data_IF_219322615159
#
_entry.id   IF_219322615159
#
_cell.length_a   1.000
_cell.length_b   1.000
_cell.length_c   1.000
_cell.angle_alpha   90.00
_cell.angle_beta   90.00
_cell.angle_gamma   90.00
#
_symmetry.space_group_name_H-M   'P 1'
#
loop_
_entity.id
_entity.type
_entity.pdbx_description
1 polymer ?
#
# COMPACT_ATOMS: atom_id res chain seq x y z
N UNK A 1 -9.91 -6.58 32.57
CA UNK A 1 -9.54 -7.02 31.14
C UNK A 1 -10.08 -5.80 29.97
N UNK A 2 -11.04 -5.14 30.81
CA UNK A 2 -11.61 -3.75 29.91
C UNK A 2 -10.15 -3.13 29.56
N UNK A 3 -9.79 -1.97 30.55
CA UNK A 3 -9.03 -1.79 30.00
C UNK A 3 -8.03 -1.77 28.83
N UNK A 4 -7.24 -2.97 28.90
CA UNK A 4 -6.91 -3.37 27.58
C UNK A 4 -7.43 -3.48 26.36
N UNK A 5 -8.88 -4.06 26.35
CA UNK A 5 -9.86 -3.82 25.41
C UNK A 5 -9.39 -2.32 24.56
N UNK A 6 -9.57 -1.23 25.53
CA UNK A 6 -9.98 0.33 25.40
C UNK A 6 -9.03 0.56 24.54
N UNK A 7 -7.58 0.45 25.17
CA UNK A 7 -5.71 0.68 24.95
C UNK A 7 -6.06 -0.27 23.33
N UNK A 8 -6.53 -1.36 23.11
CA UNK A 8 -6.20 -1.70 21.65
C UNK A 8 -7.62 -1.44 20.75
N UNK A 9 -9.02 -0.83 21.37
CA UNK A 9 -9.33 -0.09 20.54
C UNK A 9 -9.25 1.25 20.01
N UNK A 10 -8.78 1.71 21.23
CA UNK A 10 -8.34 3.03 20.96
C UNK A 10 -7.20 2.96 19.77
N UNK A 11 -6.39 2.07 20.26
CA UNK A 11 -4.77 2.36 19.31
C UNK A 11 -5.10 1.65 17.50
N UNK A 12 -6.31 0.91 17.50
CA UNK A 12 -6.84 0.06 16.26
C UNK A 12 -7.30 1.42 15.68
N UNK A 13 -8.42 2.46 16.23
CA UNK A 13 -9.23 3.20 15.47
C UNK A 13 -7.54 4.62 15.55
N UNK A 14 -6.73 5.00 16.52
CA UNK A 14 -6.10 5.97 15.62
C UNK A 14 -5.14 5.04 14.60
N UNK A 15 -4.43 4.53 14.85
CA UNK A 15 -3.89 3.71 13.52
C UNK A 15 -4.34 3.75 12.27
N UNK A 16 -5.58 3.20 12.19
CA UNK A 16 -6.64 3.17 10.72
C UNK A 16 -6.67 5.04 10.71
N UNK A 17 -7.38 5.86 11.05
CA UNK A 17 -7.52 6.93 11.10
C UNK A 17 -6.29 7.80 10.35
N UNK A 18 -4.93 7.51 11.26
CA UNK A 18 -3.77 7.90 10.38
C UNK A 18 -3.41 7.37 9.32
N UNK A 19 -3.84 6.26 8.93
CA UNK A 19 -3.42 5.58 7.32
C UNK A 19 -4.76 6.50 6.83
N UNK A 20 -5.79 6.53 7.28
CA UNK A 20 -6.93 7.06 6.46
C UNK A 20 -6.56 8.79 6.18
N UNK A 21 -5.90 9.59 6.61
CA UNK A 21 -5.14 10.68 6.22
C UNK A 21 -4.13 10.64 5.58
N UNK A 22 -3.34 9.89 5.50
CA UNK A 22 -1.82 9.40 5.02
C UNK A 22 -2.54 9.25 3.23
N UNK A 23 -3.61 8.32 3.36
CA UNK A 23 -4.04 8.12 2.14
C UNK A 23 -5.03 9.21 1.62
N UNK A 24 -5.46 10.09 2.16
CA UNK A 24 -6.27 11.58 1.27
C UNK A 24 -5.23 12.51 1.17
N UNK A 25 -3.77 12.88 1.44
CA UNK A 25 -2.64 13.58 1.35
C UNK A 25 -2.11 12.69 0.09
N UNK A 26 -1.63 11.60 -0.10
CA UNK A 26 -1.86 10.83 -1.88
C UNK A 26 -2.98 11.08 -2.64
N UNK A 27 -4.26 11.49 -2.49
CA UNK A 27 -5.12 12.07 -3.21
C UNK A 27 -5.80 10.28 -3.62
N UNK A 28 -5.72 9.38 -2.38
CA UNK A 28 -6.46 7.99 -2.56
C UNK A 28 -7.49 8.17 -1.97
N UNK A 29 -8.30 8.79 -2.46
CA UNK A 29 -9.89 8.58 -2.10
C UNK A 29 -10.25 7.25 -1.40
N UNK A 30 -10.50 6.42 -2.30
CA UNK A 30 -10.93 4.73 -2.10
C UNK A 30 -10.08 4.37 -0.90
N UNK A 31 -8.91 4.19 -0.49
CA UNK A 31 -8.31 4.15 0.16
C UNK A 31 -8.21 4.44 1.89
N UNK A 32 -8.36 5.99 1.75
CA UNK A 32 -8.78 6.68 2.42
C UNK A 32 -10.38 6.27 3.64
N UNK A 33 -11.24 6.30 1.92
CA UNK A 33 -12.86 6.03 2.38
C UNK A 33 -12.85 4.28 3.55
N UNK A 34 -12.20 3.18 2.66
CA UNK A 34 -11.80 2.20 3.29
C UNK A 34 -11.51 2.16 4.58
N UNK A 35 -10.32 2.98 4.69
CA UNK A 35 -9.96 3.33 6.18
C UNK A 35 -10.64 3.69 7.17
N UNK A 36 -11.20 4.53 7.09
CA UNK A 36 -11.99 5.87 7.89
C UNK A 36 -13.43 4.08 8.62
N UNK A 37 -14.32 4.06 7.66
CA UNK A 37 -14.71 3.11 8.02
C UNK A 37 -14.34 1.75 8.70
N UNK A 38 -13.33 1.00 7.94
CA UNK A 38 -12.75 -0.23 8.98
C UNK A 38 -12.97 0.49 10.05
N UNK A 39 -11.56 1.54 10.47
CA UNK A 39 -11.51 2.59 11.91
C UNK A 39 -12.72 1.77 12.77
N UNK A 40 -13.55 2.65 12.10
CA UNK A 40 -14.97 2.66 12.76
C UNK A 40 -16.10 1.18 13.16
N UNK A 41 -15.41 0.50 12.41
CA UNK A 41 -16.35 -0.77 12.39
C UNK A 41 -15.33 -2.08 12.65
N UNK A 42 -13.83 -1.93 13.31
CA UNK A 42 -12.70 -3.00 13.53
C UNK A 42 -12.82 -2.53 15.39
N UNK A 43 -12.76 -0.54 15.41
CA UNK A 43 -12.51 -0.10 16.93
C UNK A 43 -14.07 -0.32 17.39
N UNK A 44 -15.04 -0.55 17.39
CA UNK A 44 -15.92 -0.04 17.81
C UNK A 44 -16.52 -1.82 18.88
N UNK A 45 -17.12 -2.46 18.46
CA UNK A 45 -16.24 -4.05 19.86
C UNK A 45 -15.51 -3.96 20.75
N UNK A 46 -14.40 -3.40 20.89
CA UNK A 46 -13.41 -2.85 21.89
C UNK A 46 -13.85 -1.86 22.76
N UNK A 47 -14.40 -0.94 22.21
CA UNK A 47 -14.58 0.83 22.46
C UNK A 47 -16.03 0.55 23.09
N UNK A 48 -16.76 -0.85 22.84
CA UNK A 48 -18.22 -0.92 23.44
C UNK A 48 -17.91 -0.51 25.48
N UNK A 49 -17.69 -0.68 26.11
CA UNK A 49 -17.74 -1.13 27.20
C UNK A 49 -17.64 0.79 27.65
N UNK A 50 -16.74 1.45 27.25
CA UNK A 50 -16.91 3.30 27.81
C UNK A 50 -18.13 3.24 26.91
N UNK A 51 -18.17 3.25 26.10
CA UNK A 51 -19.75 3.84 25.48
C UNK A 51 -21.20 3.70 25.99
N UNK A 52 -21.15 2.70 27.15
CA UNK A 52 -22.40 1.78 27.22
C UNK A 52 -22.25 1.26 28.79
N UNK A 53 -21.31 1.34 29.69
CA UNK A 53 -20.72 0.26 30.64
C UNK A 53 -20.77 -0.81 30.63
N UNK A 54 -20.63 -1.51 29.33
CA UNK A 54 -20.84 -2.90 29.55
C UNK A 54 -20.17 -3.49 30.06
N UNK A 55 -20.10 -4.35 30.69
CA UNK A 55 -19.30 -5.50 31.03
C UNK A 55 -19.29 -6.97 30.54
N UNK A 56 -17.99 -6.65 29.53
CA UNK A 56 -18.08 -8.45 28.84
C UNK A 56 -17.50 -9.54 30.27
N UNK A 57 -18.02 -10.58 29.53
CA UNK A 57 -17.45 -11.97 30.48
C UNK A 57 -15.88 -12.10 30.42
N UNK A 58 -15.28 -12.40 30.67
CA UNK A 58 -13.67 -12.71 30.90
C UNK A 58 -13.07 -13.33 29.86
N UNK A 59 -14.09 -14.59 29.64
CA UNK A 59 -14.12 -15.45 28.44
C UNK A 59 -13.87 -14.77 27.09
N UNK A 60 -15.24 -13.36 26.75
CA UNK A 60 -15.02 -12.72 25.72
C UNK A 60 -13.83 -12.11 25.23
N UNK A 61 -14.14 -11.14 26.40
CA UNK A 61 -12.40 -10.34 26.54
C UNK A 61 -11.41 -11.00 25.87
N UNK A 62 -10.73 -12.48 26.69
CA UNK A 62 -10.00 -12.93 26.35
C UNK A 62 -9.88 -13.49 24.70
N UNK A 63 -11.14 -14.17 24.23
CA UNK A 63 -11.37 -14.06 22.77
C UNK A 63 -11.12 -13.13 22.04
N UNK A 64 -11.73 -11.85 22.24
CA UNK A 64 -11.49 -10.56 21.51
C UNK A 64 -9.77 -10.02 21.56
N UNK A 65 -8.95 -10.03 22.88
CA UNK A 65 -7.76 -10.37 22.54
C UNK A 65 -6.58 -11.20 21.95
N UNK A 66 -7.20 -12.21 22.13
CA UNK A 66 -6.30 -13.35 21.64
C UNK A 66 -6.72 -13.36 19.76
N UNK A 67 -7.64 -12.61 19.42
CA UNK A 67 -8.41 -12.85 18.23
C UNK A 67 -7.33 -11.35 17.35
N UNK A 68 -6.86 -10.21 18.02
CA UNK A 68 -6.48 -9.21 18.27
C UNK A 68 -5.13 -9.01 17.69
N UNK A 69 -4.44 -10.59 18.44
CA UNK A 69 -2.97 -10.78 18.87
C UNK A 69 -2.60 -11.67 17.99
N UNK A 70 -3.78 -12.86 17.29
CA UNK A 70 -3.55 -13.56 16.69
C UNK A 70 -3.21 -12.79 14.89
N UNK A 71 -4.25 -12.19 14.69
CA UNK A 71 -4.12 -11.13 13.76
C UNK A 71 -2.97 -10.76 13.33
N UNK A 72 -2.50 -9.62 14.13
CA UNK A 72 -1.39 -8.95 14.38
C UNK A 72 -0.08 -9.77 14.21
N UNK A 73 0.10 -11.26 14.83
CA UNK A 73 1.03 -11.97 14.41
C UNK A 73 0.97 -12.86 13.37
N UNK A 74 -0.09 -13.38 12.80
CA UNK A 74 -0.22 -13.25 11.23
C UNK A 74 0.52 -12.44 10.31
N UNK A 75 -0.32 -11.01 10.81
CA UNK A 75 0.43 -10.48 9.83
C UNK A 75 2.01 -9.86 9.54
N UNK A 76 2.57 -10.50 10.77
CA UNK A 76 4.13 -10.18 10.86
C UNK A 76 4.71 -11.78 9.86
N UNK A 77 3.67 -12.30 10.17
CA UNK A 77 4.58 -13.82 9.20
C UNK A 77 4.86 -13.21 7.83
N UNK A 78 6.29 -12.82 7.42
CA UNK A 78 6.00 -12.76 5.45
C UNK A 78 5.66 -14.08 4.95
N UNK A 79 4.55 -14.01 4.87
CA UNK A 79 4.23 -14.96 3.97
C UNK A 79 4.80 -15.12 2.00
N UNK A 80 5.37 -15.67 2.06
CA UNK A 80 6.15 -15.93 0.31
C UNK A 80 4.94 -16.05 0.15
N UNK A 81 3.88 -15.26 -0.72
CA UNK A 81 3.34 -14.92 -1.80
C UNK A 81 4.34 -16.42 -2.80
N UNK A 82 3.62 -17.00 -3.76
CA UNK A 82 3.81 -17.60 -4.84
C UNK A 82 4.06 -16.34 -6.01
N UNK A 83 4.84 -15.43 -6.13
CA UNK A 83 4.95 -14.46 -7.05
C UNK A 83 5.17 -15.48 -8.64
N UNK A 84 4.09 -15.29 -8.85
CA UNK A 84 3.53 -16.38 -10.39
C UNK A 84 4.57 -14.93 -11.50
N UNK A 85 5.71 -15.06 -11.11
CA UNK A 85 6.26 -14.32 -12.72
C UNK A 85 5.96 -14.78 -13.69
N UNK A 86 5.31 -13.96 -14.47
CA UNK A 86 4.80 -14.01 -15.96
C UNK A 86 6.14 -13.10 -16.53
N UNK A 87 6.89 -13.97 -16.65
CA UNK A 87 8.20 -13.77 -18.11
C UNK A 87 7.64 -13.04 -19.42
N UNK A 88 7.53 -11.93 -19.05
CA UNK A 88 6.72 -11.14 -20.05
C UNK A 88 7.92 -11.25 -21.26
N UNK A 89 8.10 -12.41 -22.18
CA UNK A 89 8.78 -12.63 -23.40
C UNK A 89 8.33 -11.22 -24.39
N UNK A 90 9.67 -10.51 -24.51
CA UNK A 90 9.74 -9.20 -25.54
C UNK A 90 8.76 -9.65 -26.77
N UNK A 91 7.48 -9.00 -27.06
CA UNK A 91 6.91 -9.80 -28.38
C UNK A 91 7.93 -9.24 -29.68
N UNK A 92 8.40 -7.55 -29.55
CA UNK A 92 9.02 -7.02 -30.56
C UNK A 92 10.58 -6.68 -30.05
N UNK A 93 11.34 -6.61 -31.05
CA UNK A 93 12.60 -6.25 -30.83
C UNK A 93 12.50 -4.47 -30.79
N UNK A 94 12.69 -3.88 -29.73
CA UNK A 94 12.86 -2.40 -29.78
C UNK A 94 13.99 -1.97 -30.22
N UNK A 95 14.72 -0.88 -30.53
CA UNK A 95 16.08 -0.05 -30.51
C UNK A 95 16.57 0.25 -29.24
N UNK A 96 17.45 -0.18 -28.70
CA UNK A 96 18.05 0.06 -27.46
C UNK A 96 18.35 2.01 -27.30
N UNK A 97 18.16 2.79 -28.17
CA UNK A 97 18.32 3.82 -28.57
C UNK A 97 17.31 5.06 -28.28
N UNK A 98 16.35 4.47 -28.07
CA UNK A 98 14.84 4.59 -27.97
C UNK A 98 14.50 4.83 -25.90
N UNK A 99 15.50 3.91 -25.40
CA UNK A 99 15.70 3.81 -23.88
C UNK A 99 16.74 5.33 -23.39
N UNK A 100 16.26 6.23 -22.87
CA UNK A 100 16.51 7.54 -22.04
C UNK A 100 18.09 7.14 -21.99
N UNK A 101 18.93 6.23 -21.55
CA UNK A 101 19.43 6.27 -20.85
C UNK A 101 20.77 5.89 -22.01
N UNK A 102 20.30 5.16 -22.84
CA UNK A 102 21.29 4.86 -24.26
C UNK A 102 20.96 5.65 -25.07
N UNK A 103 20.17 6.38 -25.19
CA UNK A 103 19.96 7.98 -26.34
C UNK A 103 20.75 9.11 -25.91
N UNK A 104 21.28 8.86 -24.62
CA UNK A 104 21.79 9.83 -23.74
C UNK A 104 22.95 9.67 -24.49
N UNK A 105 24.11 8.66 -24.96
CA UNK A 105 25.41 8.21 -25.80
C UNK A 105 25.46 8.75 -27.39
N UNK A 106 24.21 9.30 -27.75
CA UNK A 106 24.47 9.90 -29.07
C UNK A 106 25.25 11.50 -28.89
N UNK A 107 25.88 10.99 -30.00
CA UNK A 107 26.85 12.42 -29.66
C UNK A 107 26.15 13.45 -31.12
N UNK A 108 26.05 14.49 -30.83
CA UNK A 108 25.15 15.39 -31.83
C UNK A 108 26.05 16.01 -32.86
N UNK A 109 26.06 15.99 -34.15
CA UNK A 109 26.55 15.82 -35.41
C UNK A 109 27.35 14.54 -35.73
N UNK A 110 27.60 14.07 -35.36
CA UNK A 110 27.69 12.10 -35.62
C UNK A 110 26.83 11.53 -36.36
N UNK A 111 26.82 10.52 -37.12
CA UNK A 111 26.52 9.83 -38.10
C UNK A 111 25.18 9.40 -37.39
N UNK A 112 25.03 8.59 -35.96
CA UNK A 112 24.46 7.79 -35.57
C UNK A 112 23.18 8.66 -34.92
N UNK A 113 23.64 9.71 -34.34
CA UNK A 113 22.65 11.17 -33.85
C UNK A 113 21.91 11.20 -35.15
N UNK A 114 22.62 11.52 -36.14
CA UNK A 114 21.63 12.04 -37.36
C UNK A 114 20.50 11.27 -38.11
N UNK A 115 20.88 9.62 -37.96
CA UNK A 115 20.47 8.76 -38.61
C UNK A 115 19.19 8.63 -37.39
N UNK A 116 19.53 8.10 -36.19
CA UNK A 116 18.56 7.83 -35.13
C UNK A 116 17.44 9.07 -35.25
N UNK A 117 17.89 10.11 -35.31
CA UNK A 117 17.03 11.32 -35.08
C UNK A 117 15.93 11.52 -36.72
N UNK A 118 16.53 11.28 -37.51
CA UNK A 118 15.83 11.52 -38.87
C UNK A 118 14.38 10.58 -39.06
N UNK A 119 15.00 9.11 -38.06
CA UNK A 119 13.80 8.07 -37.91
C UNK A 119 12.78 8.61 -36.74
N UNK A 120 13.26 9.57 -35.55
CA UNK A 120 12.37 9.66 -34.99
C UNK A 120 12.46 10.96 -34.11
N UNK A 121 11.91 12.04 -35.27
CA UNK A 121 12.21 13.18 -34.71
C UNK A 121 11.07 13.92 -33.98
N UNK A 122 10.53 13.57 -33.03
CA UNK A 122 9.88 13.71 -32.32
C UNK A 122 10.51 13.96 -30.54
N UNK A 123 11.57 12.78 -31.01
CA UNK A 123 12.56 12.73 -29.57
C UNK A 123 14.09 13.56 -29.85
N UNK A 124 14.42 14.19 -30.34
CA UNK A 124 14.96 15.18 -30.69
C UNK A 124 15.14 16.35 -29.66
N UNK A 125 16.07 16.39 -29.02
CA UNK A 125 16.62 17.78 -27.91
C UNK A 125 16.16 18.35 -28.87
N UNK A 126 16.08 19.90 -28.43
CA UNK A 126 15.92 20.92 -28.52
C UNK A 126 17.37 21.71 -28.78
#
# INVERSE_FOLDING_TARGET
MELVLILLGAGLLLFLLSAGITSMMEKERRAACISFISGILLSFPYLLPVLKDVTYPDWISAGMISLAGGCLAISLIPFRGRIQYTYQRPRNRFDERDTMFSRQKLVPGSKKFEVYYRLRPQHRPL
#
